data_IF_502498504265
#
_entry.id   IF_502498504265
#
_cell.length_a   1.000
_cell.length_b   1.000
_cell.length_c   1.000
_cell.angle_alpha   90.00
_cell.angle_beta   90.00
_cell.angle_gamma   90.00
#
_symmetry.space_group_name_H-M   'P 1'
#
loop_
_entity.id
_entity.type
_entity.pdbx_description
1 polymer ?
#
# COMPACT_ATOMS: atom_id res chain seq x y z
N UNK A 1 6.88 7.76 -2.14
CA UNK A 1 7.32 6.96 -0.70
C UNK A 1 7.08 5.16 -1.21
N UNK A 2 8.52 4.60 -0.91
CA UNK A 2 8.50 3.65 -0.80
C UNK A 2 7.51 2.44 -0.24
N UNK A 3 6.40 1.72 -0.98
CA UNK A 3 5.29 0.99 -0.03
C UNK A 3 5.96 -0.54 0.39
N UNK A 4 6.65 -0.12 1.43
CA UNK A 4 7.13 -1.13 2.95
C UNK A 4 5.78 -1.64 3.10
N UNK A 5 6.15 -3.11 3.77
CA UNK A 5 5.34 -3.82 4.83
C UNK A 5 4.30 -3.03 5.49
N UNK A 6 5.51 -2.42 6.34
CA UNK A 6 4.87 -1.28 7.40
C UNK A 6 3.97 -0.63 7.42
N UNK A 7 4.37 0.20 5.87
CA UNK A 7 3.38 1.33 5.62
C UNK A 7 1.85 0.86 5.14
N UNK A 8 1.82 -0.42 4.84
CA UNK A 8 0.95 -1.40 4.37
C UNK A 8 -0.60 -1.49 5.32
N UNK A 9 0.37 -2.32 6.12
CA UNK A 9 -0.13 -2.59 7.62
C UNK A 9 -0.66 -1.06 8.35
N UNK A 10 0.11 0.38 8.68
CA UNK A 10 -0.94 1.12 8.55
C UNK A 10 -1.76 2.18 7.92
N UNK A 11 -1.82 1.31 6.74
CA UNK A 11 -3.01 1.59 5.85
C UNK A 11 -3.69 0.68 6.09
N UNK A 12 -3.86 -0.11 6.66
CA UNK A 12 -5.16 -1.07 7.01
C UNK A 12 -5.88 -0.79 8.37
N UNK A 13 -5.17 -0.28 9.44
CA UNK A 13 -5.48 -0.02 11.02
C UNK A 13 -5.71 1.60 10.17
N UNK A 14 -5.48 2.54 9.74
CA UNK A 14 -6.42 3.74 8.66
C UNK A 14 -7.58 3.11 8.40
N UNK A 15 -7.52 2.19 7.43
CA UNK A 15 -8.90 1.75 6.40
C UNK A 15 -9.50 1.42 7.47
N UNK A 16 -9.68 0.68 8.40
CA UNK A 16 -10.50 -0.05 9.35
C UNK A 16 -11.18 1.23 9.85
N UNK A 17 -9.98 2.24 10.99
CA UNK A 17 -10.67 3.31 11.76
C UNK A 17 -11.31 4.32 10.89
N UNK A 18 -10.86 4.61 9.71
CA UNK A 18 -11.80 5.84 9.50
C UNK A 18 -12.82 5.43 8.12
N UNK A 19 -13.46 3.76 8.15
CA UNK A 19 -14.05 2.89 7.23
C UNK A 19 -14.08 3.23 5.41
N UNK A 20 -12.74 3.62 5.24
CA UNK A 20 -12.35 3.49 4.27
C UNK A 20 -12.65 2.77 3.17
N UNK A 21 -13.21 2.48 1.87
CA UNK A 21 -12.77 1.55 1.18
C UNK A 21 -11.65 0.88 0.56
N UNK A 22 -11.64 -0.27 -0.58
CA UNK A 22 -10.22 -0.15 -1.11
C UNK A 22 -10.19 0.60 -2.04
N UNK A 23 -10.56 1.45 -2.42
CA UNK A 23 -10.81 1.85 -3.52
C UNK A 23 -10.61 3.53 -3.52
N UNK A 24 -11.02 3.93 -2.16
CA UNK A 24 -10.61 5.52 -1.30
C UNK A 24 -9.21 5.21 -0.79
N UNK A 25 -8.78 4.05 -0.50
CA UNK A 25 -7.74 3.85 0.23
C UNK A 25 -6.41 4.32 -1.14
N UNK A 26 -6.52 3.28 -2.22
CA UNK A 26 -5.86 3.60 -3.05
C UNK A 26 -6.14 5.01 -3.95
N UNK A 27 -7.11 5.66 -3.82
CA UNK A 27 -7.03 6.78 -4.64
C UNK A 27 -5.94 8.02 -3.59
N UNK A 28 -6.30 7.75 -1.65
CA UNK A 28 -5.30 8.43 -1.16
C UNK A 28 -4.23 8.35 -1.17
N UNK A 29 -3.52 6.94 -1.64
CA UNK A 29 -1.95 6.34 -2.06
C UNK A 29 -1.69 7.30 -3.09
N UNK A 30 -2.20 7.22 -4.38
CA UNK A 30 -2.21 8.05 -5.65
C UNK A 30 -2.29 9.56 -5.64
N UNK A 31 -3.22 9.82 -4.54
CA UNK A 31 -2.72 11.45 -3.91
C UNK A 31 -1.60 11.36 -3.05
N UNK A 32 -1.17 10.89 -2.66
CA UNK A 32 0.41 10.64 -1.97
C UNK A 32 -0.42 11.41 0.08
N UNK A 33 -1.28 10.64 0.22
CA UNK A 33 -1.65 10.70 1.64
C UNK A 33 -0.94 10.45 2.81
N UNK A 34 -0.94 10.16 3.78
CA UNK A 34 -0.22 9.86 4.53
C UNK A 34 -1.20 8.88 5.84
N UNK A 35 -1.23 7.65 5.90
CA UNK A 35 -1.86 7.32 7.05
C UNK A 35 -2.16 7.26 8.90
N UNK A 36 -0.93 7.82 8.96
CA UNK A 36 -0.75 8.12 10.24
C UNK A 36 -1.50 10.08 9.79
N UNK A 37 -1.75 10.49 9.05
CA UNK A 37 -1.71 12.12 9.29
C UNK A 37 -3.46 12.18 8.72
N UNK A 38 -4.52 11.09 8.30
CA UNK A 38 -6.08 11.01 8.35
C UNK A 38 -6.58 11.59 9.32
N UNK A 39 -5.89 10.96 10.77
CA UNK A 39 -6.96 11.59 11.95
C UNK A 39 -6.84 12.88 12.14
N UNK A 40 -5.95 13.85 11.18
CA UNK A 40 -6.20 15.07 11.68
C UNK A 40 -7.21 15.95 10.69
N UNK A 41 -7.03 14.79 9.61
CA UNK A 41 -8.07 15.56 8.24
C UNK A 41 -9.40 14.95 8.52
N UNK A 42 -9.55 13.30 9.39
CA UNK A 42 -10.83 13.01 9.58
C UNK A 42 -11.48 13.86 10.93
N UNK A 43 -11.51 15.22 11.15
CA UNK A 43 -12.08 16.06 11.94
C UNK A 43 -13.28 17.00 11.69
N UNK A 44 -14.28 15.80 10.80
CA UNK A 44 -15.34 16.07 10.29
C UNK A 44 -16.52 16.20 11.45
N UNK A 45 -16.32 15.52 12.53
CA UNK A 45 -17.67 15.50 13.71
C UNK A 45 -17.34 16.77 14.67
N UNK A 46 -16.17 17.42 14.87
CA UNK A 46 -15.99 18.84 15.55
C UNK A 46 -16.16 19.89 14.55
N UNK A 47 -16.45 19.60 12.97
CA UNK A 47 -16.10 20.96 12.35
C UNK A 47 -16.70 20.34 10.90
N UNK A 48 -18.17 20.44 11.09
CA UNK A 48 -19.49 20.14 10.50
C UNK A 48 -19.27 20.60 8.98
N UNK A 49 -18.59 21.32 9.10
CA UNK A 49 -18.50 22.16 7.51
C UNK A 49 -17.17 21.10 6.39
N UNK A 50 -16.39 20.54 7.74
CA UNK A 50 -15.61 19.66 6.74
C UNK A 50 -16.42 18.47 5.99
N UNK A 51 -16.07 17.87 4.73
CA UNK A 51 -16.52 16.73 3.67
C UNK A 51 -16.02 15.28 4.92
N UNK A 52 -16.82 14.43 5.12
CA UNK A 52 -15.90 13.07 5.56
C UNK A 52 -14.96 12.68 4.72
N UNK A 53 -13.74 11.79 5.42
CA UNK A 53 -12.58 11.62 4.73
C UNK A 53 -13.19 10.68 3.74
N UNK A 54 -14.30 9.93 3.47
CA UNK A 54 -14.19 9.18 2.08
C UNK A 54 -14.75 10.34 1.40
N UNK A 55 -15.16 11.23 1.21
CA UNK A 55 -16.05 12.10 0.60
C UNK A 55 -14.90 13.09 0.04
N UNK A 56 -13.91 13.85 0.79
CA UNK A 56 -12.92 14.41 0.97
C UNK A 56 -11.87 13.69 -0.27
N UNK A 57 -11.68 12.67 0.13
CA UNK A 57 -10.56 11.99 -0.74
C UNK A 57 -11.12 11.79 -2.05
N UNK A 58 -12.28 11.42 -2.69
CA UNK A 58 -12.87 11.10 -3.77
C UNK A 58 -12.90 12.36 -4.59
N UNK A 59 -13.12 13.67 -4.23
CA UNK A 59 -13.57 15.33 -4.36
C UNK A 59 -12.11 15.72 -5.06
N UNK A 60 -10.85 15.56 -4.00
CA UNK A 60 -9.64 15.78 -4.40
C UNK A 60 -8.83 15.21 -5.48
N UNK A 61 -9.72 14.10 -5.67
CA UNK A 61 -8.86 12.68 -6.32
C UNK A 61 -9.46 12.96 -7.89
N UNK A 62 -11.07 13.19 -7.73
CA UNK A 62 -11.82 13.83 -9.04
C UNK A 62 -11.06 15.17 -9.51
N UNK A 63 -10.48 16.06 -8.94
CA UNK A 63 -10.10 17.34 -8.93
C UNK A 63 -8.60 17.22 -9.65
N UNK A 64 -7.66 16.36 -9.41
CA UNK A 64 -6.53 16.29 -10.08
C UNK A 64 -6.40 15.03 -10.88
N UNK A 65 -7.03 14.30 -10.93
CA UNK A 65 -7.14 13.10 -12.39
C UNK A 65 -8.22 13.68 -13.29
N UNK A 66 -9.10 13.85 -12.90
CA UNK A 66 -10.29 14.20 -13.98
C UNK A 66 -10.85 12.55 -13.53
N UNK A 67 -11.07 11.84 -13.10
CA UNK A 67 -11.30 10.29 -12.64
C UNK A 67 -12.26 9.91 -11.84
N UNK A 68 -13.48 9.68 -11.70
CA UNK A 68 -14.07 9.02 -10.39
C UNK A 68 -13.69 7.89 -9.99
N UNK A 69 -12.60 7.13 -10.54
CA UNK A 69 -12.73 5.96 -10.27
C UNK A 69 -10.41 5.53 -10.32
N UNK A 70 -9.77 4.93 -9.55
CA UNK A 70 -8.86 4.50 -9.83
C UNK A 70 -8.67 3.40 -11.24
N UNK A 71 -7.93 3.66 -11.79
CA UNK A 71 -7.14 2.90 -13.19
C UNK A 71 -7.34 1.18 -12.91
N UNK A 72 -6.83 1.16 -11.37
CA UNK A 72 -6.56 -0.23 -10.91
C UNK A 72 -6.77 -0.70 -9.08
N UNK A 73 -7.86 -0.64 -8.78
CA UNK A 73 -7.66 -1.31 -7.56
C UNK A 73 -7.16 -2.19 -7.07
N UNK A 74 -5.88 -1.86 -6.22
CA UNK A 74 -5.15 -3.35 -5.90
C UNK A 74 -5.80 -2.97 -4.11
N UNK A 75 -6.37 -4.24 -3.29
CA UNK A 75 -6.64 -4.34 -2.02
C UNK A 75 -5.16 -4.69 -1.30
N UNK A 76 -4.95 -3.79 0.29
CA UNK A 76 -4.15 -3.99 0.54
C UNK A 76 -3.53 -5.65 0.66
N UNK A 77 -4.56 -6.51 1.15
CA UNK A 77 -4.36 -7.51 1.48
C UNK A 77 -3.34 -8.46 0.26
N UNK A 78 -4.06 -8.25 -0.61
CA UNK A 78 -3.63 -8.77 -2.27
C UNK A 78 -1.84 -8.66 -2.10
N UNK A 79 -1.78 -7.20 -2.03
CA UNK A 79 -0.27 -6.18 -2.18
C UNK A 79 0.57 -7.38 -1.36
N UNK A 80 0.46 -7.36 -0.10
CA UNK A 80 0.94 -7.76 0.88
C UNK A 80 0.98 -9.38 0.86
N UNK A 81 -0.03 -10.10 -0.05
CA UNK A 81 0.61 -11.66 0.19
C UNK A 81 1.50 -11.56 -1.67
N UNK A 82 1.77 -10.66 -2.21
CA UNK A 82 2.32 -10.31 -3.64
C UNK A 82 3.78 -10.11 -3.55
N UNK A 83 4.08 -9.81 -2.28
CA UNK A 83 5.57 -9.00 -1.51
C UNK A 83 5.56 -10.51 -0.80
N UNK A 84 5.32 -11.10 0.04
CA UNK A 84 5.59 -11.99 0.64
C UNK A 84 5.83 -13.38 -0.58
N UNK A 85 5.07 -13.29 -1.29
CA UNK A 85 5.27 -14.61 -2.66
C UNK A 85 6.84 -14.04 -3.20
N UNK A 86 7.17 -13.04 -3.50
CA UNK A 86 7.70 -12.30 -4.00
C UNK A 86 9.42 -12.58 -3.65
N UNK A 87 9.10 -12.34 -2.17
CA UNK A 87 10.03 -12.76 -0.68
C UNK A 87 10.57 -13.55 -0.73
N UNK A 88 9.72 -14.43 -0.47
CA UNK A 88 10.15 -16.62 -0.79
C UNK A 88 10.91 -16.84 -2.04
N UNK A 89 10.36 -16.26 -3.18
CA UNK A 89 10.50 -16.78 -4.59
C UNK A 89 12.34 -15.84 -4.61
N UNK A 90 12.56 -15.07 -4.20
CA UNK A 90 13.90 -14.58 -3.74
C UNK A 90 14.64 -15.19 -2.85
N UNK A 91 14.23 -15.31 -1.76
CA UNK A 91 14.74 -16.17 -1.07
C UNK A 91 15.77 -17.64 -1.78
N UNK A 92 14.31 -18.12 -2.32
CA UNK A 92 15.16 -19.54 -2.60
C UNK A 92 15.91 -19.44 -3.87
N UNK A 93 16.00 -17.90 -4.62
CA UNK A 93 16.54 -18.21 -5.83
C UNK A 93 17.81 -17.74 -5.18
N UNK A 94 18.12 -17.06 -4.77
CA UNK A 94 19.43 -16.73 -3.42
C UNK A 94 20.24 -18.12 -2.67
N UNK A 95 18.95 -18.87 -2.43
CA UNK A 95 19.55 -20.22 -2.02
C UNK A 95 20.06 -21.04 -3.14
N UNK A 96 19.65 -21.07 -4.36
CA UNK A 96 20.10 -22.49 -5.10
C UNK A 96 21.67 -21.78 -5.82
N UNK A 97 21.42 -19.94 -5.99
CA UNK A 97 22.28 -19.67 -6.08
C UNK A 97 23.89 -19.86 -5.49
N UNK A 98 23.75 -20.28 -4.19
CA UNK A 98 24.83 -20.13 -3.25
C UNK A 98 25.17 -21.76 -3.33
N UNK A 99 24.24 -22.51 -3.42
CA UNK A 99 24.55 -24.17 -3.35
C UNK A 99 25.22 -24.74 -4.78
N UNK A 100 24.22 -23.65 -5.93
CA UNK A 100 25.37 -23.73 -7.57
C UNK A 100 26.76 -23.09 -7.16
N UNK A 101 27.33 -21.90 -6.79
CA UNK A 101 28.91 -21.46 -6.28
C UNK A 101 29.11 -22.45 -5.29
N UNK A 102 28.90 -23.19 -4.68
CA UNK A 102 29.77 -24.16 -3.64
C UNK A 102 29.77 -25.41 -4.34
N UNK A 103 28.71 -26.09 -5.11
CA UNK A 103 29.49 -27.14 -6.17
C UNK A 103 30.43 -26.73 -7.28
N UNK A 104 29.62 -25.45 -7.58
CA UNK A 104 31.53 -25.03 -8.32
C UNK A 104 32.85 -24.94 -7.92
N UNK A 105 33.13 -24.07 -6.86
CA UNK A 105 34.27 -23.87 -6.25
C UNK A 105 34.60 -25.33 -5.73
N UNK A 106 34.32 -26.71 -5.38
CA UNK A 106 34.67 -27.41 -5.11
C UNK A 106 34.95 -28.83 -6.15
N UNK A 107 35.35 -28.12 -7.49
CA UNK A 107 35.59 -29.06 -8.57
C UNK A 107 36.92 -28.40 -9.04
N UNK A 108 37.54 -27.72 -8.36
CA UNK A 108 39.33 -26.82 -9.03
C UNK A 108 40.16 -27.81 -8.39
N UNK A 109 39.79 -28.69 -7.02
CA UNK A 109 40.65 -29.14 -6.27
C UNK A 109 41.18 -30.55 -6.53
#
# INVERSE_FOLDING_TARGET
>A
MAMTKAILEKWMVAQKRHRLSDKQVQMARELGLNPDKLGKIDNHKQEAWKAPLPQFIESIYFKRFKRENPETVKPLKQIMAEMEVKKKQQKAKKEERRKQRALSSGSEE
#
